data_IF_845360727357
#
_entry.id   IF_845360727357
#
_cell.length_a   1.000
_cell.length_b   1.000
_cell.length_c   1.000
_cell.angle_alpha   90.00
_cell.angle_beta   90.00
_cell.angle_gamma   90.00
#
_symmetry.space_group_name_H-M   'P 1'
#
loop_
_entity.id
_entity.type
_entity.pdbx_description
1 polymer ?
#
# COMPACT_ATOMS: atom_id res chain seq x y z
N UNK A 1 -24.24 -13.13 9.38
CA UNK A 1 -23.40 -13.95 8.92
C UNK A 1 -22.53 -14.92 9.78
N UNK A 2 -22.60 -15.96 9.33
CA UNK A 2 -21.72 -16.72 10.59
C UNK A 2 -20.23 -17.21 10.65
N UNK A 3 -19.79 -16.91 12.20
CA UNK A 3 -18.19 -17.21 12.07
C UNK A 3 -17.70 -18.29 11.17
N UNK A 4 -18.55 -19.54 10.72
CA UNK A 4 -18.12 -20.67 10.08
C UNK A 4 -17.99 -20.59 8.43
N UNK A 5 -19.18 -19.08 8.15
CA UNK A 5 -19.03 -18.26 6.32
C UNK A 5 -18.03 -17.46 6.43
N UNK A 6 -17.76 -16.94 7.26
CA UNK A 6 -16.16 -16.08 7.31
C UNK A 6 -14.90 -16.93 7.04
N UNK A 7 -14.96 -18.05 7.74
CA UNK A 7 -13.59 -19.02 8.25
C UNK A 7 -13.84 -19.89 6.65
N UNK A 8 -14.67 -20.00 5.97
CA UNK A 8 -14.71 -20.87 4.97
C UNK A 8 -14.12 -20.15 3.67
N UNK A 9 -14.55 -18.92 3.93
CA UNK A 9 -13.80 -17.84 2.71
C UNK A 9 -12.66 -17.95 2.69
N UNK A 10 -12.26 -17.31 3.57
CA UNK A 10 -10.51 -16.90 4.11
C UNK A 10 -9.73 -18.29 3.66
N UNK A 11 -10.32 -19.74 3.91
CA UNK A 11 -9.58 -20.27 3.54
C UNK A 11 -9.66 -20.68 1.93
N UNK A 12 -10.67 -20.14 1.25
CA UNK A 12 -11.09 -19.90 -0.44
C UNK A 12 -10.17 -19.43 -0.88
N UNK A 13 -9.96 -18.38 -0.25
CA UNK A 13 -8.93 -16.80 -0.79
C UNK A 13 -7.49 -17.39 -0.20
N UNK A 14 -7.04 -18.20 0.70
CA UNK A 14 -5.99 -18.23 1.15
C UNK A 14 -4.83 -19.23 -0.10
N UNK A 15 -5.52 -20.13 -0.52
CA UNK A 15 -4.78 -20.93 -1.95
C UNK A 15 -4.80 -20.01 -2.69
N UNK A 16 -5.62 -19.47 -3.48
CA UNK A 16 -5.00 -18.88 -5.07
C UNK A 16 -4.10 -17.38 -4.75
N UNK A 17 -4.18 -16.98 -3.29
CA UNK A 17 -3.33 -15.79 -3.11
C UNK A 17 -2.11 -16.29 -3.11
N UNK A 18 -1.75 -17.25 -2.30
CA UNK A 18 -0.21 -17.92 -2.11
C UNK A 18 0.01 -18.16 -3.63
N UNK A 19 -0.56 -18.72 -4.46
CA UNK A 19 0.07 -19.16 -5.86
C UNK A 19 0.14 -17.49 -6.56
N UNK A 20 -0.88 -17.01 -6.54
CA UNK A 20 -0.41 -15.42 -7.20
C UNK A 20 0.31 -14.54 -7.06
N UNK A 21 0.66 -14.38 -5.62
CA UNK A 21 1.61 -13.26 -4.68
C UNK A 21 2.40 -13.56 -3.75
N UNK A 22 3.33 -14.56 -4.15
CA UNK A 22 4.30 -15.08 -2.97
C UNK A 22 5.21 -13.98 -2.66
N UNK A 23 5.31 -13.08 -3.36
CA UNK A 23 6.10 -11.95 -3.11
C UNK A 23 5.65 -10.70 -1.90
N UNK A 24 4.20 -10.84 -1.79
CA UNK A 24 3.71 -9.79 -0.98
C UNK A 24 3.95 -10.51 0.24
N UNK A 25 3.63 -12.40 0.79
CA UNK A 25 3.11 -13.26 1.78
C UNK A 25 4.58 -12.76 2.21
N UNK A 26 5.83 -12.63 1.72
CA UNK A 26 7.08 -12.19 1.96
C UNK A 26 7.21 -10.98 2.66
N UNK A 27 6.54 -10.45 2.46
CA UNK A 27 6.52 -8.87 2.81
C UNK A 27 6.15 -8.81 4.82
N UNK A 28 7.35 -8.43 5.71
CA UNK A 28 7.06 -8.42 7.10
C UNK A 28 5.27 -7.79 7.22
N UNK A 29 4.61 -7.83 7.82
CA UNK A 29 3.12 -7.25 8.03
C UNK A 29 2.30 -7.67 6.82
N UNK A 30 2.60 -7.77 5.59
CA UNK A 30 1.64 -8.61 4.51
C UNK A 30 0.63 -9.70 4.90
N UNK A 31 -0.02 -10.00 5.31
CA UNK A 31 -0.90 -11.34 5.70
C UNK A 31 -1.82 -11.70 4.42
N UNK A 32 -1.91 -12.91 4.16
CA UNK A 32 -3.23 -13.22 3.02
C UNK A 32 -4.27 -11.95 2.98
N UNK A 33 -4.88 -11.44 3.68
CA UNK A 33 -6.17 -10.73 3.85
C UNK A 33 -5.37 -9.19 3.51
N UNK A 34 -4.38 -8.75 3.52
CA UNK A 34 -3.82 -7.39 2.52
C UNK A 34 -3.26 -7.85 1.06
N UNK A 35 -2.42 -8.62 1.40
CA UNK A 35 -2.66 -9.42 -0.46
C UNK A 35 -3.93 -9.49 -1.26
N UNK A 36 -4.68 -10.09 -0.75
CA UNK A 36 -5.65 -10.34 -1.27
C UNK A 36 -6.08 -8.42 -1.60
N UNK A 37 -6.58 -7.92 -0.77
CA UNK A 37 -6.88 -6.34 -0.88
C UNK A 37 -5.76 -5.71 -2.02
N UNK A 38 -4.52 -5.51 -2.00
CA UNK A 38 -3.84 -5.42 -2.32
C UNK A 38 -4.01 -5.90 -4.23
N UNK A 39 -4.35 -7.25 -3.66
CA UNK A 39 -4.63 -7.68 -5.48
C UNK A 39 -5.95 -6.88 -5.97
N UNK A 40 -7.13 -6.94 -5.49
CA UNK A 40 -8.38 -6.92 -5.57
C UNK A 40 -8.10 -5.78 -6.29
N UNK A 41 -7.97 -4.92 -5.38
CA UNK A 41 -7.81 -3.70 -5.41
C UNK A 41 -6.88 -2.71 -6.79
N UNK A 42 -5.60 -3.13 -6.76
CA UNK A 42 -4.82 -2.59 -7.88
C UNK A 42 -5.58 -3.29 -9.50
N UNK A 43 -6.16 -4.96 -9.42
CA UNK A 43 -6.00 -5.85 -10.30
C UNK A 43 -5.50 -6.39 -10.65
N UNK A 44 -3.64 -5.69 -11.75
CA UNK A 44 -3.07 -5.37 -12.48
C UNK A 44 -1.80 -4.70 -11.93
N UNK A 45 -0.84 -4.77 -11.62
CA UNK A 45 0.51 -3.96 -11.60
C UNK A 45 0.84 -3.46 -12.51
N UNK A 46 0.18 -3.83 -13.82
CA UNK A 46 1.10 -3.44 -15.21
C UNK A 46 0.29 -2.29 -15.45
N UNK A 47 -1.13 -2.27 -14.90
CA UNK A 47 -2.05 -0.59 -15.40
C UNK A 47 -1.35 0.64 -15.22
N UNK A 48 -0.24 0.08 -14.15
CA UNK A 48 0.39 1.29 -13.57
C UNK A 48 1.26 2.32 -14.53
N UNK A 49 1.35 3.02 -15.04
CA UNK A 49 2.59 3.14 -16.14
C UNK A 49 4.07 3.75 -15.51
N UNK A 50 3.80 4.08 -14.33
CA UNK A 50 4.73 4.54 -13.33
C UNK A 50 4.46 4.06 -11.47
N UNK A 51 5.49 4.14 -10.60
CA UNK A 51 5.59 3.91 -9.76
C UNK A 51 4.66 4.99 -8.92
N UNK A 52 4.87 6.12 -9.44
CA UNK A 52 4.69 7.75 -8.81
C UNK A 52 2.56 7.32 -9.24
N UNK A 53 2.42 7.23 -10.28
CA UNK A 53 1.07 6.54 -10.85
C UNK A 53 0.48 5.66 -9.64
N UNK A 54 0.74 4.68 -9.36
CA UNK A 54 0.33 3.95 -8.26
C UNK A 54 0.52 4.44 -6.71
N UNK A 55 1.58 5.25 -6.77
CA UNK A 55 1.17 6.28 -5.29
C UNK A 55 0.00 7.22 -5.08
N UNK A 56 0.00 7.75 -6.55
CA UNK A 56 -1.27 8.61 -6.32
C UNK A 56 -2.62 7.94 -6.66
N UNK A 57 -2.80 6.40 -7.23
CA UNK A 57 -4.32 5.97 -7.33
C UNK A 57 -3.52 5.84 -5.74
N UNK A 58 -3.52 5.27 -4.74
CA UNK A 58 -3.36 4.78 -3.45
C UNK A 58 -3.26 5.47 -2.71
N UNK A 59 -3.06 6.71 -2.90
CA UNK A 59 -3.25 8.27 -2.01
C UNK A 59 -1.66 8.58 -1.75
N UNK A 60 -0.58 7.47 -0.97
CA UNK A 60 0.06 8.04 -0.35
C UNK A 60 1.00 8.99 -1.32
N UNK A 61 0.84 9.27 -2.80
CA UNK A 61 1.40 10.41 -3.29
C UNK A 61 1.45 11.76 -2.57
N UNK A 62 2.05 12.82 -2.20
CA UNK A 62 1.73 14.18 -1.67
C UNK A 62 1.44 14.68 -2.68
N UNK A 63 -0.02 15.51 -2.66
CA UNK A 63 -0.29 16.69 -3.69
C UNK A 63 0.41 18.21 -3.18
N UNK A 64 1.06 18.55 -4.59
CA UNK A 64 1.71 19.64 -4.04
C UNK A 64 0.92 20.89 -4.56
N UNK A 65 1.17 21.98 -3.37
CA UNK A 65 0.42 23.46 -3.14
C UNK A 65 2.00 24.34 -3.13
N UNK A 66 1.13 25.11 -4.25
CA UNK A 66 1.83 26.22 -4.39
C UNK A 66 1.24 27.69 -3.72
N UNK A 67 2.30 27.81 -2.83
CA UNK A 67 2.18 29.42 -2.69
C UNK A 67 3.60 30.14 -2.35
N UNK A 68 3.84 30.78 -2.72
CA UNK A 68 4.95 31.17 -3.25
C UNK A 68 6.52 30.35 -3.36
N UNK A 69 7.68 30.93 -2.70
CA UNK A 69 9.00 30.30 -2.65
C UNK A 69 9.21 29.14 -1.31
N UNK A 70 7.75 28.45 -0.83
CA UNK A 70 7.63 27.20 -0.04
C UNK A 70 6.92 26.02 -1.02
N UNK A 71 7.99 25.11 -0.46
CA UNK A 71 7.24 23.82 -1.15
C UNK A 71 6.71 23.18 -0.02
N UNK A 72 4.87 23.58 0.15
CA UNK A 72 4.12 22.97 0.46
C UNK A 72 3.19 21.67 -0.34
N UNK A 73 3.11 20.95 0.54
CA UNK A 73 2.45 19.12 0.44
C UNK A 73 1.20 19.19 1.43
N UNK A 74 -0.11 18.98 0.73
CA UNK A 74 -1.27 18.64 1.13
C UNK A 74 -1.41 16.97 1.26
N UNK A 75 -2.01 16.09 2.07
CA UNK A 75 -2.52 14.90 1.79
C UNK A 75 -3.28 14.83 0.71
N UNK A 76 -2.88 13.34 0.08
CA UNK A 76 -4.27 13.02 -1.30
C UNK A 76 -5.37 12.07 -0.31
N UNK A 77 -6.25 12.53 -0.46
CA UNK A 77 -7.84 12.12 0.12
C UNK A 77 -8.60 11.77 -0.77
N UNK A 78 -8.04 11.85 -2.10
CA UNK A 78 -8.94 11.24 -3.26
C UNK A 78 -8.40 9.81 -3.60
N UNK A 79 -7.18 9.46 -3.20
CA UNK A 79 -6.62 8.11 -3.40
C UNK A 79 -7.74 6.92 -3.08
N UNK A 80 -7.31 5.43 -3.32
CA UNK A 80 -8.00 4.28 -2.84
C UNK A 80 -7.36 3.65 -1.25
N UNK A 81 -8.83 4.37 -0.57
CA UNK A 81 -8.26 4.38 1.41
C UNK A 81 -8.01 2.77 1.66
N UNK A 82 -9.18 1.90 0.57
CA UNK A 82 -8.62 0.46 1.05
C UNK A 82 -7.05 -0.13 1.03
N UNK A 83 -6.45 0.32 -0.36
CA UNK A 83 -5.17 -0.03 -0.49
C UNK A 83 -3.93 0.67 0.19
N UNK A 84 -4.22 2.01 0.84
CA UNK A 84 -3.77 2.82 1.46
C UNK A 84 -3.94 2.47 2.89
N UNK A 85 -4.89 1.71 3.50
CA UNK A 85 -4.91 1.18 4.93
C UNK A 85 -4.22 -0.01 4.76
N UNK A 86 -4.08 -0.67 4.25
CA UNK A 86 -3.56 -2.03 3.94
C UNK A 86 -2.05 -1.69 4.16
N UNK A 87 -1.37 -0.98 3.18
CA UNK A 87 0.21 -0.68 3.17
C UNK A 87 0.31 0.11 4.24
N UNK A 88 -0.94 1.09 5.22
CA UNK A 88 -0.66 1.37 6.73
C UNK A 88 0.02 0.33 7.64
N UNK A 89 -1.23 -0.28 7.27
CA UNK A 89 -0.74 -1.65 8.36
C UNK A 89 0.87 -2.27 8.64
N UNK A 90 0.56 -2.94 6.90
CA UNK A 90 1.86 -3.04 6.69
C UNK A 90 2.92 -2.22 7.27
N UNK A 91 3.15 -1.01 6.76
CA UNK A 91 3.75 -0.22 7.53
C UNK A 91 4.07 0.03 9.20
N UNK A 92 3.37 0.08 9.75
CA UNK A 92 2.73 0.12 11.25
C UNK A 92 3.64 -1.52 12.07
N UNK A 93 3.11 -2.85 11.19
CA UNK A 93 3.90 -3.70 11.50
C UNK A 93 5.54 -4.06 11.19
N UNK A 94 5.60 -3.34 10.25
CA UNK A 94 6.83 -2.59 9.70
C UNK A 94 8.05 -2.09 10.63
N UNK A 95 7.77 -0.55 11.17
CA UNK A 95 7.62 0.30 12.01
C UNK A 95 7.92 -0.56 13.55
N UNK A 96 7.21 -1.34 13.96
CA UNK A 96 6.90 -2.22 15.55
C UNK A 96 8.28 -3.11 15.39
N UNK A 97 8.48 -3.84 13.96
CA UNK A 97 9.89 -4.36 13.94
C UNK A 97 11.04 -4.00 14.06
N UNK A 98 11.14 -2.91 12.89
CA UNK A 98 12.54 -1.76 12.78
C UNK A 98 12.67 -1.45 13.90
N UNK A 99 11.65 -1.15 14.80
CA UNK A 99 11.92 -0.65 16.42
C UNK A 99 12.95 -1.92 16.99
N UNK A 100 13.41 -3.13 16.77
CA UNK A 100 14.43 -3.98 16.78
C UNK A 100 15.55 -4.25 15.96
N UNK A 101 14.96 -3.85 14.66
CA UNK A 101 16.16 -3.59 13.87
C UNK A 101 16.31 -2.52 12.93
N UNK A 102 17.37 -1.65 13.76
CA UNK A 102 17.04 0.08 12.98
C UNK A 102 17.61 -0.11 11.47
N UNK A 103 16.66 0.76 10.88
CA UNK A 103 16.95 1.00 9.26
C UNK A 103 15.50 2.17 9.31
N UNK A 104 16.34 3.58 9.09
CA UNK A 104 15.41 4.74 8.93
C UNK A 104 14.40 4.36 7.53
N UNK A 105 13.81 5.04 7.45
CA UNK A 105 12.82 5.10 6.08
C UNK A 105 13.30 6.64 5.74
N UNK A 106 14.13 6.23 4.38
CA UNK A 106 14.75 8.01 4.04
C UNK A 106 13.53 8.07 2.74
N UNK A 107 13.26 9.88 3.45
CA UNK A 107 12.35 10.58 2.58
C UNK A 107 12.87 11.37 1.48
N UNK A 108 12.37 10.69 0.21
CA UNK A 108 12.93 10.58 -0.62
C UNK A 108 12.35 12.18 -1.40
N UNK A 109 12.72 13.36 -1.61
CA UNK A 109 12.25 14.18 -1.69
C UNK A 109 11.48 14.01 -3.14
N UNK A 110 10.06 14.24 -3.25
CA UNK A 110 8.98 14.89 -4.57
C UNK A 110 9.75 15.39 -5.54
N UNK A 111 10.78 14.81 -6.26
CA UNK A 111 11.04 15.61 -7.89
C UNK A 111 9.97 15.91 -8.54
N UNK A 112 9.83 17.77 -8.60
CA UNK A 112 8.98 17.89 -9.32
C UNK A 112 8.03 17.18 -10.69
N UNK A 113 7.05 17.39 -10.61
CA UNK A 113 6.83 16.51 -12.06
C UNK A 113 6.70 17.99 -12.84
N UNK A 114 7.42 18.61 -13.39
CA UNK A 114 7.39 19.31 -14.84
C UNK A 114 5.94 18.26 -16.01
N UNK A 115 5.31 19.44 -16.03
CA UNK A 115 4.22 18.47 -16.67
C UNK A 115 2.77 18.46 -16.42
#
# INVERSE_FOLDING_TARGET
>A
MSAERINALERQIRRPVTAQAPHLLAIPGCGILGAVVLLGETADTTRFASKAAFARFNGTAPIPVWSGNKVRVRLNRGGNHTVNHALHMITVTQVRGADRRTHAVPSRGFARPCC
#
